data_IF_844771792761
#
_entry.id   IF_844771792761
#
_cell.length_a   1.000
_cell.length_b   1.000
_cell.length_c   1.000
_cell.angle_alpha   90.00
_cell.angle_beta   90.00
_cell.angle_gamma   90.00
#
_symmetry.space_group_name_H-M   'P 1'
#
loop_
_entity.id
_entity.type
_entity.pdbx_description
1 polymer ?
#
# COMPACT_ATOMS: atom_id res chain seq x y z
N UNK A 1 -0.79 12.15 13.54
CA UNK A 1 0.37 11.17 14.26
C UNK A 1 1.73 11.92 13.61
N UNK A 2 2.38 11.68 14.55
CA UNK A 2 4.17 11.98 14.28
C UNK A 2 5.04 11.01 14.81
N UNK A 3 6.14 11.18 13.97
CA UNK A 3 7.18 9.94 13.76
C UNK A 3 8.54 10.60 13.65
N UNK A 4 9.45 10.40 14.66
CA UNK A 4 10.61 10.95 14.58
C UNK A 4 11.40 9.63 13.58
N UNK A 5 12.02 10.15 12.84
CA UNK A 5 12.95 9.12 11.45
C UNK A 5 14.12 8.97 12.19
N UNK A 6 14.06 7.44 13.27
CA UNK A 6 15.53 7.28 13.12
C UNK A 6 16.34 6.22 12.43
N UNK A 7 17.59 5.69 12.85
CA UNK A 7 17.88 5.24 11.59
C UNK A 7 17.46 3.61 11.28
N UNK A 8 17.09 3.13 12.90
CA UNK A 8 16.53 1.93 12.39
C UNK A 8 15.27 1.50 11.61
N UNK A 9 14.57 3.02 10.99
CA UNK A 9 13.17 2.96 10.18
C UNK A 9 13.85 3.11 8.98
N UNK A 10 15.56 3.48 8.32
CA UNK A 10 15.82 3.90 7.58
C UNK A 10 15.87 2.44 6.61
N UNK A 11 16.15 2.90 4.83
CA UNK A 11 17.01 2.02 3.53
C UNK A 11 18.14 2.39 3.99
N UNK A 12 19.01 1.54 3.13
CA UNK A 12 20.39 1.54 2.82
C UNK A 12 20.75 2.69 2.11
N UNK A 13 20.04 3.45 1.53
CA UNK A 13 20.32 4.96 1.36
C UNK A 13 20.34 5.98 2.50
N UNK A 14 19.62 5.95 3.50
CA UNK A 14 19.64 6.83 4.62
C UNK A 14 18.48 7.59 4.89
N UNK A 15 17.49 7.14 3.92
CA UNK A 15 15.74 7.73 3.94
C UNK A 15 14.88 6.61 4.47
N UNK A 16 13.70 6.67 4.69
CA UNK A 16 12.27 6.26 5.37
C UNK A 16 12.59 5.23 4.65
N UNK A 17 12.53 4.03 5.05
CA UNK A 17 11.96 2.60 4.32
C UNK A 17 10.17 2.77 3.71
N UNK A 18 10.59 2.56 2.37
CA UNK A 18 8.66 2.95 1.89
C UNK A 18 8.06 1.97 2.77
N UNK A 19 8.08 0.76 3.15
CA UNK A 19 7.59 -0.09 4.06
C UNK A 19 6.59 0.54 5.10
N UNK A 20 7.56 1.19 5.60
CA UNK A 20 8.15 2.00 7.06
C UNK A 20 6.91 2.59 7.03
N UNK A 21 6.88 4.08 6.32
CA UNK A 21 6.23 4.73 5.96
C UNK A 21 4.62 4.43 5.69
N UNK A 22 4.27 3.01 4.58
CA UNK A 22 3.66 2.48 4.50
C UNK A 22 2.67 1.79 5.84
N UNK A 23 3.33 1.78 6.65
CA UNK A 23 2.86 0.84 7.87
C UNK A 23 2.76 2.23 8.79
N UNK A 24 2.79 3.15 8.85
CA UNK A 24 2.63 4.51 9.82
C UNK A 24 1.50 5.27 8.73
N UNK A 25 1.04 5.27 7.83
CA UNK A 25 0.18 5.81 6.99
C UNK A 25 -1.05 4.61 6.95
N UNK A 26 -1.17 3.70 7.20
CA UNK A 26 -2.19 2.75 7.97
C UNK A 26 -2.13 2.76 8.96
N UNK A 27 -1.65 2.71 9.86
CA UNK A 27 -1.55 3.27 11.23
C UNK A 27 -2.42 4.36 11.71
N UNK A 28 -2.00 4.94 11.08
CA UNK A 28 -2.70 6.42 11.16
C UNK A 28 -4.16 6.25 11.01
N UNK A 29 -4.80 6.10 9.86
CA UNK A 29 -5.44 5.95 9.08
C UNK A 29 -7.22 4.30 9.73
N UNK A 30 -6.10 3.77 10.43
CA UNK A 30 -6.83 2.87 11.08
C UNK A 30 -7.02 3.32 12.61
N UNK A 31 -6.50 3.75 13.28
CA UNK A 31 -6.50 4.55 14.81
C UNK A 31 -8.02 5.45 14.15
N UNK A 32 -7.81 6.68 13.14
CA UNK A 32 -8.92 7.22 13.07
C UNK A 32 -10.40 6.48 12.42
N UNK A 33 -9.96 5.62 11.95
CA UNK A 33 -11.03 4.96 11.04
C UNK A 33 -11.96 3.96 12.59
N UNK A 34 -11.18 3.12 13.82
CA UNK A 34 -11.74 2.55 14.54
C UNK A 34 -12.00 3.62 15.39
N UNK A 35 -12.16 4.64 15.91
CA UNK A 35 -12.26 5.89 16.68
C UNK A 35 -13.59 6.17 16.43
N UNK A 36 -13.54 6.37 14.76
CA UNK A 36 -15.25 6.94 14.42
C UNK A 36 -15.71 6.11 14.52
N UNK A 37 -15.53 4.60 14.12
CA UNK A 37 -16.38 3.19 13.98
C UNK A 37 -16.89 3.13 15.54
N UNK A 38 -16.25 2.97 16.35
CA UNK A 38 -16.38 2.81 17.62
C UNK A 38 -16.32 1.36 17.89
N UNK A 39 -15.43 1.02 17.24
CA UNK A 39 -14.88 -0.28 17.21
C UNK A 39 -14.00 -1.43 15.98
N UNK A 40 -13.78 -2.81 15.72
CA UNK A 40 -12.96 -3.09 14.82
C UNK A 40 -13.22 -2.43 13.64
N UNK A 41 -12.12 -2.01 12.68
CA UNK A 41 -12.11 -1.99 11.28
C UNK A 41 -11.09 -2.42 11.04
N UNK A 42 -11.39 -2.59 9.57
CA UNK A 42 -10.10 -3.73 8.66
C UNK A 42 -10.39 -3.13 7.12
N UNK A 43 -9.27 -2.65 6.21
CA UNK A 43 -8.73 -2.25 4.89
C UNK A 43 -9.51 -2.71 4.27
N UNK A 44 -10.35 -2.72 3.72
CA UNK A 44 -11.01 -2.98 1.87
C UNK A 44 -10.09 -2.59 1.20
N UNK A 45 -9.66 -1.58 0.81
CA UNK A 45 -9.02 -0.79 -0.56
C UNK A 45 -8.19 0.29 -0.11
N UNK A 46 -7.36 0.60 -0.84
CA UNK A 46 -6.48 1.72 -0.76
C UNK A 46 -6.39 2.22 -1.99
N UNK A 47 -6.25 3.56 -2.35
CA UNK A 47 -5.80 4.15 -3.43
C UNK A 47 -4.19 4.09 -3.99
N UNK A 48 -4.18 4.06 -4.92
CA UNK A 48 -2.65 4.13 -5.16
C UNK A 48 -1.79 5.21 -4.54
N UNK A 49 -0.30 5.28 -3.56
CA UNK A 49 0.21 6.11 -3.08
C UNK A 49 1.58 6.03 -4.05
N UNK A 50 1.77 6.87 -4.27
CA UNK A 50 3.24 7.74 -5.15
C UNK A 50 4.04 8.81 -3.75
N UNK A 51 5.44 7.98 -3.89
CA UNK A 51 6.19 9.00 -2.78
C UNK A 51 6.77 9.72 -3.53
N UNK A 52 6.71 11.18 -2.78
CA UNK A 52 6.94 12.19 -4.36
C UNK A 52 8.25 12.82 -3.79
N UNK A 53 8.52 12.66 -2.45
CA UNK A 53 9.97 13.64 -1.57
C UNK A 53 10.43 12.41 -0.84
N UNK A 54 11.85 12.24 -1.03
CA UNK A 54 12.02 11.24 0.22
C UNK A 54 12.50 11.76 1.68
N UNK A 55 11.91 11.01 2.70
CA UNK A 55 12.25 11.61 4.25
C UNK A 55 13.80 10.64 4.65
N UNK A 56 14.48 11.73 5.39
CA UNK A 56 15.85 11.65 5.50
C UNK A 56 15.50 11.14 7.32
N UNK A 57 16.72 10.55 7.53
CA UNK A 57 16.72 10.23 9.00
C UNK A 57 17.31 11.74 9.48
N UNK A 58 16.55 11.75 10.75
CA UNK A 58 16.41 13.07 11.74
C UNK A 58 15.20 14.03 11.46
N UNK A 59 14.83 13.58 10.17
CA UNK A 59 13.48 14.05 10.03
C UNK A 59 12.10 13.99 10.50
N UNK A 60 11.18 14.80 10.45
CA UNK A 60 9.87 14.70 11.64
C UNK A 60 8.86 13.92 10.41
N UNK A 61 8.04 13.10 10.31
CA UNK A 61 6.99 12.93 9.82
C UNK A 61 5.64 13.17 10.34
N UNK A 62 4.78 13.63 10.00
CA UNK A 62 3.57 14.30 10.38
C UNK A 62 2.20 13.61 9.39
N UNK A 63 1.78 12.97 9.90
CA UNK A 63 0.15 12.43 9.35
C UNK A 63 -0.91 12.85 10.13
N UNK A 64 -1.46 13.32 8.93
CA UNK A 64 -2.97 14.03 9.16
C UNK A 64 -3.67 13.46 8.31
N UNK A 65 -4.99 13.06 9.29
CA UNK A 65 -6.03 12.03 8.86
C UNK A 65 -7.04 12.56 9.14
N UNK A 66 -7.97 12.42 8.00
CA UNK A 66 -9.16 12.90 7.67
C UNK A 66 -10.63 12.23 7.03
N UNK A 67 -11.63 11.87 7.79
CA UNK A 67 -12.65 10.95 7.49
C UNK A 67 -13.43 11.94 6.50
N UNK A 68 -13.67 11.33 5.21
CA UNK A 68 -13.91 12.18 3.96
C UNK A 68 -15.52 11.42 3.35
N UNK A 69 -15.32 10.11 4.28
CA UNK A 69 -17.20 9.56 3.86
C UNK A 69 -17.16 8.50 5.27
N UNK A 70 -18.77 8.13 5.04
CA UNK A 70 -19.04 7.20 6.28
C UNK A 70 -20.56 6.56 5.66
N UNK A 71 -20.31 5.52 5.41
CA UNK A 71 -21.21 4.49 5.04
C UNK A 71 -22.08 3.80 6.32
N UNK A 72 -22.87 2.94 5.63
CA UNK A 72 -23.36 2.29 6.50
C UNK A 72 -22.61 1.25 7.52
N UNK A 73 -21.53 0.52 6.89
CA UNK A 73 -20.45 -0.37 7.34
C UNK A 73 -18.99 -0.03 7.14
N UNK A 74 -19.09 0.69 6.41
CA UNK A 74 -17.77 1.57 5.64
C UNK A 74 -17.65 2.80 5.81
N UNK A 75 -16.24 3.64 5.71
CA UNK A 75 -15.93 4.71 5.75
C UNK A 75 -14.32 4.87 4.87
N UNK A 76 -13.88 6.11 4.68
CA UNK A 76 -13.22 6.52 4.26
C UNK A 76 -12.43 7.45 4.57
N UNK A 77 -10.94 7.56 4.73
CA UNK A 77 -9.84 8.14 5.09
C UNK A 77 -8.95 8.62 4.50
N UNK A 78 -8.83 9.71 4.49
CA UNK A 78 -7.41 10.50 3.61
C UNK A 78 -6.55 10.76 4.89
N UNK A 79 -5.18 10.60 3.82
CA UNK A 79 -3.91 10.44 4.90
C UNK A 79 -3.05 11.10 4.28
N UNK A 80 -2.92 12.71 4.92
CA UNK A 80 -1.97 13.76 4.05
C UNK A 80 -0.73 13.38 4.95
N UNK A 81 0.73 13.58 4.14
CA UNK A 81 1.84 13.26 5.18
C UNK A 81 3.14 14.00 4.32
N UNK A 82 3.49 14.78 5.64
CA UNK A 82 4.48 15.88 5.43
C UNK A 82 6.12 15.55 6.12
N UNK A 83 6.56 15.74 5.18
CA UNK A 83 7.96 15.57 6.41
C UNK A 83 8.82 16.92 6.72
N UNK A 84 9.21 17.10 7.69
CA UNK A 84 10.09 18.16 8.03
C UNK A 84 11.27 18.29 8.79
N UNK A 85 12.70 18.43 8.52
CA UNK A 85 13.55 18.93 9.06
C UNK A 85 13.90 19.83 10.34
N UNK A 86 13.73 19.02 11.26
CA UNK A 86 13.19 20.13 12.32
C UNK A 86 14.85 21.22 13.17
N UNK A 87 15.48 21.11 12.34
CA UNK A 87 16.60 21.84 12.35
C UNK A 87 16.69 23.05 11.73
N UNK A 88 16.14 23.45 10.92
CA UNK A 88 15.26 24.21 9.61
C UNK A 88 14.14 24.50 9.24
N UNK A 89 12.91 23.50 9.93
CA UNK A 89 11.79 23.84 9.72
C UNK A 89 11.21 23.78 8.13
N UNK A 90 12.03 23.13 7.73
CA UNK A 90 12.03 23.34 6.19
C UNK A 90 10.68 21.78 5.94
N UNK A 91 9.52 22.25 5.85
CA UNK A 91 8.48 21.07 5.53
C UNK A 91 8.42 20.68 3.94
N UNK A 92 8.26 19.06 3.36
CA UNK A 92 7.95 19.03 2.40
C UNK A 92 6.71 17.53 2.37
N UNK A 93 5.49 17.96 1.11
CA UNK A 93 5.10 16.69 1.05
C UNK A 93 5.71 15.73 0.39
N UNK A 94 5.19 14.92 1.08
CA UNK A 94 5.76 12.91 0.85
C UNK A 94 4.73 12.41 0.27
N UNK A 95 3.45 12.28 0.72
CA UNK A 95 2.48 11.53 -0.02
C UNK A 95 0.93 11.75 0.65
N UNK A 96 -0.31 10.94 0.18
CA UNK A 96 -1.28 10.99 0.32
C UNK A 96 -1.63 10.16 -0.02
N UNK A 97 -2.60 9.36 0.77
CA UNK A 97 -3.58 7.93 0.97
C UNK A 97 -4.82 8.22 1.06
N UNK A 98 -5.95 7.91 -0.32
CA UNK A 98 -7.31 7.30 0.56
C UNK A 98 -7.24 5.80 1.02
N UNK A 99 -7.92 5.57 2.01
CA UNK A 99 -8.23 4.16 2.87
C UNK A 99 -9.69 4.20 3.26
N UNK A 100 -9.94 2.99 2.03
CA UNK A 100 -11.29 2.22 2.80
C UNK A 100 -11.52 1.51 3.36
N UNK A 101 -12.31 1.82 4.63
CA UNK A 101 -11.96 0.68 5.93
C UNK A 101 -13.51 0.04 5.97
N UNK A 102 -14.06 -1.05 6.70
CA UNK A 102 -15.25 -2.00 6.69
C UNK A 102 -14.81 -1.82 8.19
N UNK A 103 -16.07 -1.06 9.53
CA UNK A 103 -16.51 -1.61 9.88
C UNK A 103 -17.07 -3.24 10.34
N UNK A 104 -15.86 -3.98 11.30
CA UNK A 104 -16.85 -5.63 11.40
C UNK A 104 -17.04 -5.84 13.06
N UNK A 105 -17.38 -7.07 13.11
CA UNK A 105 -17.78 -7.78 14.51
C UNK A 105 -16.43 -8.39 14.68
N UNK A 106 -15.93 -8.77 15.72
CA UNK A 106 -14.99 -9.97 16.25
C UNK A 106 -14.82 -11.23 15.08
N UNK A 107 -15.87 -11.94 14.42
CA UNK A 107 -16.18 -12.94 13.77
C UNK A 107 -15.92 -12.10 12.04
N UNK A 108 -15.83 -10.99 11.71
CA UNK A 108 -15.16 -10.49 10.69
C UNK A 108 -16.78 -9.96 9.71
N UNK A 109 -17.90 -10.16 10.33
CA UNK A 109 -18.75 -9.91 9.65
C UNK A 109 -19.07 -7.85 9.94
N UNK A 110 -19.49 -7.47 8.85
CA UNK A 110 -19.71 -6.18 8.47
C UNK A 110 -20.80 -5.55 9.97
N UNK A 111 -20.10 -4.39 10.36
CA UNK A 111 -20.80 -4.16 11.51
C UNK A 111 -21.21 -2.56 10.97
N UNK A 112 -22.42 -1.90 11.39
CA UNK A 112 -22.87 -0.71 11.45
C UNK A 112 -22.29 0.35 11.97
N UNK A 113 -22.10 1.48 11.44
CA UNK A 113 -21.54 2.91 11.85
C UNK A 113 -22.23 3.31 12.29
N UNK A 114 -22.71 4.16 13.41
CA UNK A 114 -23.77 4.90 14.08
C UNK A 114 -23.32 6.53 13.27
N UNK A 115 -22.02 6.89 13.30
CA UNK A 115 -21.57 8.31 13.02
C UNK A 115 -21.76 8.55 11.77
N UNK A 116 -22.69 9.82 11.10
CA UNK A 116 -22.57 10.84 10.32
C UNK A 116 -21.99 11.78 9.58
N UNK A 117 -21.32 11.92 8.28
CA UNK A 117 -20.85 13.02 7.96
C UNK A 117 -21.86 14.23 7.24
N UNK A 118 -21.78 15.34 7.96
CA UNK A 118 -22.69 16.19 7.97
C UNK A 118 -21.51 17.49 7.15
N UNK A 119 -21.24 18.03 5.81
CA UNK A 119 -20.47 18.70 5.52
C UNK A 119 -21.07 19.98 5.73
N UNK A 120 -20.12 20.78 6.35
CA UNK A 120 -20.60 22.35 6.73
C UNK A 120 -20.29 23.12 5.80
N UNK A 121 -19.68 23.41 4.63
CA UNK A 121 -19.56 23.90 3.58
C UNK A 121 -19.10 23.42 1.92
N UNK A 122 -19.01 24.29 1.33
CA UNK A 122 -18.53 23.65 0.27
C UNK A 122 -17.88 22.83 -0.44
N UNK A 123 -16.19 23.43 0.49
CA UNK A 123 -15.21 22.63 0.15
C UNK A 123 -15.57 20.84 0.52
N UNK A 124 -15.88 20.85 1.82
CA UNK A 124 -16.07 19.42 2.41
C UNK A 124 -17.26 18.76 1.50
N UNK A 125 -18.35 19.47 0.67
CA UNK A 125 -19.34 18.96 0.17
C UNK A 125 -18.60 18.61 -1.41
N UNK A 126 -17.53 18.73 -1.51
CA UNK A 126 -17.01 18.59 -3.01
C UNK A 126 -15.72 17.15 -2.89
N UNK A 127 -15.48 16.99 -1.21
CA UNK A 127 -14.73 16.34 -0.72
C UNK A 127 -15.72 14.71 -0.54
N UNK A 128 -16.40 15.54 -0.08
CA UNK A 128 -17.90 14.16 0.35
C UNK A 128 -17.96 13.44 -1.30
N UNK A 129 -18.37 14.21 -2.28
CA UNK A 129 -18.97 14.08 -4.05
C UNK A 129 -17.46 13.33 -4.15
N UNK A 130 -16.54 13.60 -3.85
CA UNK A 130 -15.50 13.04 -4.85
C UNK A 130 -14.95 11.41 -4.25
N UNK A 131 -15.47 11.65 -2.60
CA UNK A 131 -15.05 10.16 -1.79
C UNK A 131 -16.15 9.24 -2.03
N UNK A 132 -17.21 9.66 -2.37
CA UNK A 132 -18.78 9.02 -2.78
C UNK A 132 -18.56 8.47 -4.30
N UNK A 133 -17.97 9.20 -5.25
CA UNK A 133 -17.45 8.53 -7.06
C UNK A 133 -16.09 7.18 -6.60
N UNK A 134 -15.36 7.71 -5.67
CA UNK A 134 -14.41 6.56 -5.32
C UNK A 134 -14.89 5.30 -4.77
N UNK A 135 -15.80 5.62 -3.81
CA UNK A 135 -16.78 4.84 -3.56
C UNK A 135 -17.15 3.44 -4.47
N UNK A 136 -17.60 4.13 -5.54
CA UNK A 136 -18.66 3.82 -6.71
C UNK A 136 -18.08 3.24 -7.74
N UNK A 137 -16.49 3.18 -7.34
CA UNK A 137 -16.19 2.74 -8.58
C UNK A 137 -14.96 1.49 -7.97
N UNK A 138 -15.22 1.69 -6.43
CA UNK A 138 -14.51 -0.02 -5.70
C UNK A 138 -15.51 -0.84 -5.96
N UNK A 139 -16.81 -0.49 -6.11
CA UNK A 139 -18.13 -1.40 -5.74
C UNK A 139 -18.24 -3.01 -6.39
N UNK A 140 -17.89 -2.71 -8.00
CA UNK A 140 -17.45 -3.83 -8.34
C UNK A 140 -16.38 -4.78 -8.23
N UNK A 141 -15.75 -4.60 -7.47
CA UNK A 141 -14.43 -5.28 -6.81
C UNK A 141 -14.51 -6.02 -5.94
N UNK A 142 -15.20 -5.20 -5.48
CA UNK A 142 -16.00 -5.83 -3.62
C UNK A 142 -16.81 -6.81 -3.92
N UNK A 143 -17.99 -6.84 -5.07
CA UNK A 143 -18.85 -7.81 -5.68
C UNK A 143 -18.37 -9.05 -5.45
N UNK A 144 -17.12 -9.17 -6.16
CA UNK A 144 -16.36 -10.05 -6.22
C UNK A 144 -15.24 -10.81 -5.79
N UNK A 145 -15.44 -10.20 -4.62
CA UNK A 145 -14.48 -10.50 -3.16
C UNK A 145 -14.44 -11.95 -3.34
N UNK A 146 -15.68 -12.32 -2.74
CA UNK A 146 -15.30 -14.09 -2.46
C UNK A 146 -14.70 -14.85 -3.71
N UNK A 147 -15.37 -14.55 -4.82
CA UNK A 147 -14.61 -14.95 -6.31
C UNK A 147 -12.87 -14.91 -6.04
N UNK A 148 -13.02 -13.38 -5.98
CA UNK A 148 -10.80 -13.07 -5.68
C UNK A 148 -10.14 -13.80 -4.79
N UNK A 149 -11.40 -14.20 -3.32
CA UNK A 149 -10.34 -14.68 -2.40
C UNK A 149 -10.27 -15.99 -2.41
N UNK A 150 -11.01 -16.90 -3.57
CA UNK A 150 -10.65 -18.52 -3.82
C UNK A 150 -9.78 -18.42 -5.12
N UNK A 151 -9.19 -17.18 -5.23
CA UNK A 151 -8.61 -17.27 -6.92
C UNK A 151 -6.89 -17.24 -5.96
N UNK A 152 -6.57 -18.31 -6.13
CA UNK A 152 -5.32 -19.13 -5.39
C UNK A 152 -4.14 -19.07 -6.96
N UNK A 153 -4.36 -18.70 -7.83
CA UNK A 153 -3.61 -19.36 -8.95
C UNK A 153 -2.49 -17.85 -8.74
N UNK A 154 -1.35 -18.59 -8.99
CA UNK A 154 -0.01 -17.51 -8.88
C UNK A 154 0.39 -17.41 -10.17
N UNK A 155 0.00 -16.34 -10.58
CA UNK A 155 0.68 -15.64 -12.03
C UNK A 155 2.59 -15.30 -11.71
N UNK A 156 2.53 -15.39 -10.30
CA UNK A 156 4.31 -15.17 -10.74
C UNK A 156 5.03 -16.12 -10.64
N UNK A 157 4.64 -17.68 -10.37
CA UNK A 157 5.46 -19.00 -10.87
C UNK A 157 5.60 -18.40 -12.28
N UNK A 158 4.99 -17.76 -13.62
CA UNK A 158 5.00 -18.09 -14.55
C UNK A 158 6.07 -16.91 -15.00
N UNK A 159 6.99 -16.10 -14.26
CA UNK A 159 8.06 -14.96 -14.21
C UNK A 159 9.06 -16.08 -14.21
N UNK A 160 10.01 -15.77 -14.47
CA UNK A 160 11.69 -15.91 -14.11
C UNK A 160 12.54 -15.72 -12.77
N UNK A 161 12.20 -14.35 -13.04
CA UNK A 161 12.35 -13.72 -11.50
C UNK A 161 11.61 -13.71 -10.05
N UNK A 162 12.22 -14.49 -9.61
CA UNK A 162 10.64 -14.95 -8.33
C UNK A 162 11.35 -14.90 -7.20
N UNK A 163 10.60 -14.37 -5.91
CA UNK A 163 10.46 -14.64 -5.37
C UNK A 163 9.65 -15.57 -3.81
N UNK A 164 9.63 -16.21 -3.41
CA UNK A 164 8.47 -16.63 -2.44
C UNK A 164 9.18 -16.62 -0.80
N UNK A 165 8.49 -16.21 0.06
CA UNK A 165 8.81 -16.38 1.39
C UNK A 165 7.52 -16.62 1.97
N UNK A 166 7.51 -16.79 3.58
CA UNK A 166 6.43 -17.54 4.32
C UNK A 166 6.76 -16.77 5.63
N UNK A 167 5.69 -16.56 6.41
CA UNK A 167 5.63 -15.57 7.91
C UNK A 167 4.64 -16.23 8.80
N UNK A 168 4.55 -17.02 9.86
CA UNK A 168 3.14 -17.26 10.76
C UNK A 168 2.59 -15.72 11.34
N UNK A 169 1.86 -15.29 11.27
CA UNK A 169 0.86 -14.38 11.94
C UNK A 169 1.07 -14.32 13.32
N UNK A 170 2.08 -13.20 14.20
CA UNK A 170 1.79 -13.58 15.75
C UNK A 170 1.02 -12.28 16.05
N UNK A 171 0.89 -12.48 17.80
CA UNK A 171 0.10 -11.67 18.47
C UNK A 171 0.62 -9.81 17.88
N UNK A 172 1.86 -9.94 18.13
CA UNK A 172 2.31 -8.40 17.47
C UNK A 172 2.20 -8.21 16.37
N UNK A 173 1.68 -8.95 15.32
CA UNK A 173 1.40 -8.56 14.01
C UNK A 173 0.22 -8.02 14.07
N UNK A 174 -0.95 -7.94 14.95
CA UNK A 174 -2.28 -7.67 15.02
C UNK A 174 -2.60 -5.69 15.97
N UNK A 175 -3.39 -5.82 15.28
CA UNK A 175 -4.21 -4.22 15.96
C UNK A 175 -4.94 -4.46 17.09
N UNK A 176 -5.64 -5.81 16.81
CA UNK A 176 -6.86 -5.74 17.90
C UNK A 176 -6.72 -7.32 18.62
N UNK A 177 -5.64 -8.05 18.24
CA UNK A 177 -5.60 -8.88 19.37
C UNK A 177 -6.06 -10.14 17.81
N UNK A 178 -6.84 -10.01 17.16
CA UNK A 178 -7.68 -10.81 16.07
C UNK A 178 -7.30 -10.83 15.01
N UNK A 179 -7.37 -9.72 13.92
CA UNK A 179 -7.01 -9.48 12.64
C UNK A 179 -5.32 -8.98 12.58
N UNK A 180 -4.55 -8.99 11.58
CA UNK A 180 -3.29 -8.28 10.92
C UNK A 180 -3.17 -7.47 11.00
N UNK A 181 -2.64 -6.92 11.64
CA UNK A 181 -2.71 -5.20 10.60
C UNK A 181 -2.08 -4.72 9.58
N UNK A 182 -2.74 -4.41 8.79
CA UNK A 182 -2.92 -4.09 7.33
C UNK A 182 -1.31 -3.30 7.32
N UNK A 183 -0.50 -2.58 8.42
CA UNK A 183 0.01 -1.69 8.39
C UNK A 183 1.72 -2.63 8.54
N UNK A 184 1.56 -3.95 9.30
CA UNK A 184 2.80 -4.80 9.09
C UNK A 184 2.38 -5.34 8.03
N UNK A 185 1.59 -5.99 6.82
CA UNK A 185 1.13 -6.11 6.24
C UNK A 185 1.74 -6.19 4.73
N UNK A 186 1.50 -4.32 5.06
CA UNK A 186 2.33 -3.54 3.67
C UNK A 186 3.75 -3.27 4.20
N UNK A 187 4.55 -3.46 5.35
CA UNK A 187 5.70 -3.30 5.61
C UNK A 187 6.27 -4.36 4.87
N UNK A 188 5.92 -6.07 4.93
CA UNK A 188 6.06 -7.35 4.60
C UNK A 188 6.04 -7.30 3.31
N UNK A 189 5.13 -6.90 2.58
CA UNK A 189 4.71 -6.37 0.91
C UNK A 189 5.68 -5.90 0.70
N UNK A 190 6.54 -4.73 1.18
CA UNK A 190 7.22 -3.87 0.19
C UNK A 190 8.63 -4.36 0.68
N UNK A 191 9.04 -5.31 1.57
CA UNK A 191 10.35 -6.26 1.80
C UNK A 191 10.52 -6.60 0.77
N UNK A 192 9.28 -7.85 1.07
CA UNK A 192 9.85 -9.20 0.15
C UNK A 192 10.02 -8.60 -1.52
N UNK A 193 9.10 -7.64 -1.81
CA UNK A 193 9.17 -6.78 -3.26
C UNK A 193 10.78 -6.27 -3.27
N UNK A 194 11.06 -5.68 -2.67
CA UNK A 194 12.52 -4.95 -2.18
C UNK A 194 13.56 -5.99 -2.22
N UNK A 195 13.74 -7.01 -1.57
CA UNK A 195 14.51 -8.08 -2.00
C UNK A 195 14.84 -8.73 -3.26
N UNK A 196 13.52 -9.05 -3.57
CA UNK A 196 13.66 -9.80 -5.12
C UNK A 196 14.58 -8.45 -6.37
N UNK A 197 13.67 -7.73 -6.20
CA UNK A 197 14.45 -5.95 -7.10
C UNK A 197 15.57 -5.75 -6.71
N UNK A 198 16.23 -5.87 -5.39
CA UNK A 198 18.01 -5.97 -5.23
C UNK A 198 18.72 -7.01 -5.55
N UNK A 199 17.49 -8.38 -5.93
CA UNK A 199 18.70 -9.23 -6.00
C UNK A 199 18.88 -8.93 -7.62
N UNK A 200 17.98 -8.79 -8.48
CA UNK A 200 18.02 -8.69 -9.58
C UNK A 200 18.86 -7.45 -10.65
N UNK A 201 18.76 -6.38 -9.56
CA UNK A 201 19.31 -4.98 -9.74
C UNK A 201 21.10 -4.64 -9.00
N UNK A 202 20.82 -5.61 -8.04
CA UNK A 202 22.26 -5.59 -7.31
C UNK A 202 22.95 -3.85 -7.12
N UNK A 203 21.78 -2.72 -6.67
CA UNK A 203 22.09 -1.94 -6.37
C UNK A 203 20.89 -0.88 -5.60
N UNK A 204 21.03 0.21 -5.36
CA UNK A 204 20.31 1.07 -4.08
C UNK A 204 18.83 1.07 -4.54
N UNK A 205 17.82 0.46 -3.99
CA UNK A 205 16.51 1.03 -4.88
C UNK A 205 15.55 1.52 -3.74
N UNK A 206 14.96 2.51 -3.85
CA UNK A 206 13.61 3.09 -3.10
C UNK A 206 12.72 2.82 -3.60
N UNK A 207 11.55 2.54 -2.83
CA UNK A 207 10.07 2.36 -3.18
C UNK A 207 9.50 3.47 -3.56
N UNK A 208 9.14 3.67 -5.12
CA UNK A 208 8.64 4.87 -5.70
C UNK A 208 6.83 5.15 -5.82
N UNK A 209 6.36 3.92 -5.96
CA UNK A 209 5.06 3.87 -5.60
C UNK A 209 4.66 2.61 -5.34
N UNK A 210 3.18 2.44 -4.76
CA UNK A 210 2.49 1.61 -4.71
C UNK A 210 1.09 1.54 -5.39
N UNK A 211 0.46 0.78 -5.98
CA UNK A 211 -0.48 0.75 -6.94
C UNK A 211 -1.65 0.61 -6.24
N UNK A 212 -3.16 0.97 -6.56
CA UNK A 212 -4.53 0.56 -5.77
C UNK A 212 -4.88 -1.03 -5.17
N UNK A 213 -5.32 -1.01 -4.23
CA UNK A 213 -4.49 -2.47 -3.80
C UNK A 213 -6.25 -3.07 -3.09
N UNK A 214 -7.04 -3.68 -3.34
CA UNK A 214 -7.69 -4.41 -2.94
C UNK A 214 -7.24 -5.58 -1.78
N UNK A 215 -7.94 -5.73 -0.76
CA UNK A 215 -8.30 -6.85 0.48
C UNK A 215 -9.50 -7.93 0.32
N UNK A 216 -9.29 -9.02 -0.46
CA UNK A 216 -10.23 -10.11 -0.30
C UNK A 216 -10.57 -10.81 0.80
N UNK A 217 -9.73 -10.93 1.72
CA UNK A 217 -9.52 -12.21 2.35
C UNK A 217 -8.72 -11.18 4.04
N UNK A 218 -9.53 -10.97 5.22
CA UNK A 218 -8.54 -10.89 6.39
C UNK A 218 -7.76 -11.95 6.68
N UNK A 219 -7.21 -11.36 7.18
CA UNK A 219 -5.62 -12.76 8.22
C UNK A 219 -5.79 -12.62 9.48
N UNK A 220 -5.82 -13.75 10.48
CA UNK A 220 -6.25 -13.65 11.84
C UNK A 220 -4.61 -14.36 12.17
N UNK A 221 -4.47 -14.02 13.36
CA UNK A 221 -3.35 -14.60 14.51
C UNK A 221 -3.31 -15.92 14.56
N UNK A 222 -2.24 -16.67 13.89
CA UNK A 222 -1.80 -18.06 13.86
C UNK A 222 -2.34 -18.59 12.25
N UNK A 223 -2.37 -17.87 11.48
CA UNK A 223 -2.36 -17.75 9.83
C UNK A 223 -1.28 -17.90 8.99
N UNK A 224 -0.79 -18.52 8.39
CA UNK A 224 0.52 -18.75 7.63
C UNK A 224 0.38 -17.88 6.63
N UNK A 225 1.12 -16.88 6.44
CA UNK A 225 1.38 -15.89 5.12
C UNK A 225 2.07 -16.52 3.78
N UNK A 226 1.74 -16.61 2.67
CA UNK A 226 2.72 -17.00 1.32
C UNK A 226 2.68 -15.79 0.27
N UNK A 227 4.14 -14.91 0.65
CA UNK A 227 4.31 -13.67 -0.39
C UNK A 227 5.09 -14.35 -1.49
N UNK A 228 4.04 -14.24 -2.71
CA UNK A 228 5.02 -14.53 -4.04
C UNK A 228 4.67 -13.13 -4.89
N UNK A 229 6.16 -13.09 -5.16
CA UNK A 229 6.84 -11.55 -5.65
C UNK A 229 7.57 -12.00 -7.02
N UNK A 230 7.03 -11.86 -7.99
CA UNK A 230 7.72 -11.81 -9.71
C UNK A 230 8.03 -10.48 -10.20
N UNK A 231 8.74 -10.47 -10.81
CA UNK A 231 9.14 -9.12 -11.69
C UNK A 231 8.31 -8.91 -13.12
N UNK A 232 7.72 -7.95 -12.83
CA UNK A 232 6.21 -7.65 -14.03
C UNK A 232 6.96 -7.10 -14.99
N UNK A 233 7.44 -5.82 -14.67
CA UNK A 233 8.37 -5.07 -15.75
C UNK A 233 9.74 -4.05 -15.00
N UNK A 234 10.37 -4.19 -16.25
CA UNK A 234 11.47 -3.35 -15.97
C UNK A 234 12.28 -2.39 -17.39
N UNK A 235 12.04 -0.90 -16.49
CA UNK A 235 12.08 -0.03 -17.60
C UNK A 235 13.49 0.58 -17.53
N UNK A 236 14.25 2.10 -17.76
CA UNK A 236 15.37 2.31 -18.04
C UNK A 236 16.01 2.29 -16.52
N UNK A 237 15.37 3.00 -15.25
CA UNK A 237 16.27 3.12 -14.37
C UNK A 237 14.97 2.58 -12.96
N UNK A 238 14.08 1.97 -13.55
CA UNK A 238 13.07 1.43 -12.69
C UNK A 238 12.56 0.07 -13.11
N UNK A 239 11.81 -0.86 -12.02
CA UNK A 239 11.33 -1.62 -12.39
C UNK A 239 9.70 -1.92 -11.53
N UNK A 240 9.24 -2.67 -12.06
CA UNK A 240 7.63 -3.04 -11.48
C UNK A 240 7.77 -4.51 -10.81
N UNK A 241 7.49 -4.67 -9.35
CA UNK A 241 7.07 -6.21 -8.66
C UNK A 241 6.03 -6.41 -8.42
N UNK A 242 4.99 -7.15 -8.77
CA UNK A 242 4.10 -7.77 -8.92
C UNK A 242 3.89 -9.00 -7.42
N UNK A 243 3.31 -8.79 -6.49
CA UNK A 243 3.24 -9.34 -5.27
C UNK A 243 1.65 -10.02 -4.93
N UNK A 244 2.35 -11.57 -5.09
CA UNK A 244 0.31 -12.07 -4.49
C UNK A 244 0.54 -12.63 -3.47
N UNK A 245 -0.33 -12.36 -2.52
CA UNK A 245 -0.27 -12.52 -1.44
C UNK A 245 -1.41 -13.53 -0.89
N UNK A 246 -1.39 -14.54 -0.08
CA UNK A 246 -2.44 -16.00 0.26
C UNK A 246 -2.07 -16.13 1.81
N UNK A 247 -3.09 -16.38 2.22
CA UNK A 247 -3.37 -16.57 3.91
C UNK A 247 -3.70 -18.46 3.38
N UNK A 248 -3.16 -18.61 4.73
CA UNK A 248 -3.56 -20.19 4.96
C UNK A 248 -3.61 -20.53 6.50
N UNK A 249 -5.22 -20.75 6.59
CA UNK A 249 -5.42 -21.30 8.03
C UNK A 249 -4.80 -22.57 8.70
N UNK A 250 -3.73 -22.77 9.75
CA UNK A 250 -3.22 -23.72 10.08
C UNK A 250 -3.32 -25.08 10.64
N UNK A 251 -5.30 -24.77 10.67
CA UNK A 251 -5.72 -25.95 11.24
C UNK A 251 -6.68 -26.56 10.28
N UNK A 252 -7.17 -26.20 8.67
CA UNK A 252 -7.75 -26.64 8.23
C UNK A 252 -6.90 -26.82 6.59
N UNK A 253 -5.90 -25.98 6.44
CA UNK A 253 -5.30 -26.02 5.52
C UNK A 253 -5.78 -24.96 4.31
N UNK A 254 -6.70 -24.30 4.90
CA UNK A 254 -7.62 -23.38 3.67
C UNK A 254 -6.88 -22.57 3.18
N UNK A 255 -6.57 -22.52 2.06
CA UNK A 255 -5.76 -20.82 1.92
C UNK A 255 -6.52 -20.23 0.95
N UNK A 256 -6.35 -18.94 0.96
CA UNK A 256 -7.62 -17.26 0.71
C UNK A 256 -6.10 -16.79 -0.23
N UNK A 257 -6.55 -15.85 -1.33
CA UNK A 257 -6.18 -14.95 -1.61
C UNK A 257 -6.25 -13.96 -0.65
N UNK A 258 -5.42 -12.65 -0.46
CA UNK A 258 -5.53 -12.09 0.76
C UNK A 258 -5.99 -10.47 0.01
N UNK A 259 -4.60 -10.22 -1.27
CA UNK A 259 -4.79 -9.43 -2.13
C UNK A 259 -3.36 -9.27 -3.02
N UNK A 260 -3.01 -8.47 -4.03
CA UNK A 260 -2.10 -8.84 -5.17
C UNK A 260 -1.75 -7.01 -5.15
N UNK A 261 -0.36 -6.80 -4.80
CA UNK A 261 -0.23 -5.64 -4.94
C UNK A 261 0.99 -5.18 -5.97
N UNK A 262 1.33 -4.05 -6.86
CA UNK A 262 2.38 -3.70 -7.65
C UNK A 262 2.95 -2.28 -6.84
N UNK A 263 4.13 -3.16 -6.50
CA UNK A 263 5.13 -1.87 -6.41
C UNK A 263 6.37 -1.38 -7.29
N UNK A 264 7.01 -0.38 -7.56
CA UNK A 264 7.60 0.22 -8.33
C UNK A 264 9.02 0.70 -7.60
N UNK A 265 9.68 0.32 -8.10
CA UNK A 265 11.52 0.77 -7.24
C UNK A 265 12.16 1.39 -8.51
N UNK A 266 12.90 2.39 -8.02
CA UNK A 266 13.52 3.36 -8.51
C UNK A 266 14.79 2.90 -8.06
N UNK A 267 16.11 2.69 -9.17
CA UNK A 267 17.55 2.49 -8.86
C UNK A 267 18.05 3.93 -8.42
N UNK A 268 19.09 4.13 -7.78
CA UNK A 268 19.75 5.56 -7.20
C UNK A 268 21.16 5.23 -6.83
N UNK A 269 21.73 6.20 -7.65
CA UNK A 269 23.14 6.08 -7.26
C UNK A 269 23.27 6.76 -6.01
N UNK A 270 24.38 6.94 -5.17
CA UNK A 270 25.21 7.54 -4.03
C UNK A 270 25.34 9.31 -3.90
N UNK A 271 25.26 9.75 -5.29
CA UNK A 271 24.54 10.85 -5.97
C UNK A 271 22.98 11.14 -5.61
N UNK A 272 21.81 9.89 -5.30
CA UNK A 272 20.79 10.17 -5.17
C UNK A 272 19.72 10.57 -7.06
N UNK A 273 21.25 10.43 -7.42
CA UNK A 273 20.22 10.28 -9.16
C UNK A 273 19.66 8.67 -9.63
N UNK A 274 19.11 8.73 -10.73
CA UNK A 274 18.92 7.51 -11.13
C UNK A 274 19.63 6.84 -11.95
N UNK A 275 19.92 6.28 -11.86
CA UNK A 275 20.75 4.73 -12.52
C UNK A 275 19.86 3.54 -13.36
N UNK A 276 20.65 3.15 -14.59
CA UNK A 276 20.20 2.02 -15.51
C UNK A 276 19.94 0.70 -14.38
N UNK A 277 18.82 -0.11 -14.79
CA UNK A 277 18.46 -1.30 -14.35
C UNK A 277 18.97 -2.17 -15.37
N UNK A 278 19.21 -3.41 -14.78
CA UNK A 278 19.57 -4.34 -16.07
C UNK A 278 18.33 -4.73 -17.35
N UNK A 279 19.07 -5.03 -18.13
CA UNK A 279 18.13 -5.10 -19.00
C UNK A 279 16.85 -6.65 -18.69
N UNK A 280 15.87 -6.70 -18.82
CA UNK A 280 15.12 -7.63 -19.10
C UNK A 280 13.73 -7.79 -20.12
N UNK A 281 13.74 -8.83 -21.40
CA UNK A 281 12.71 -8.57 -22.00
C UNK A 281 11.76 -10.04 -21.49
N UNK A 282 10.61 -9.70 -21.84
CA UNK A 282 9.49 -10.82 -21.52
C UNK A 282 9.67 -11.88 -22.75
N UNK A 283 9.93 -13.26 -22.64
CA UNK A 283 10.21 -14.39 -23.55
C UNK A 283 9.07 -15.32 -23.56
N UNK A 284 8.01 -15.80 -22.72
CA UNK A 284 6.80 -16.11 -22.96
C UNK A 284 5.83 -15.68 -23.58
N UNK A 285 4.64 -15.91 -24.10
CA UNK A 285 3.13 -15.23 -24.15
C UNK A 285 2.64 -14.69 -23.04
N UNK A 286 3.11 -15.37 -21.72
CA UNK A 286 2.16 -15.08 -20.48
C UNK A 286 3.69 -13.96 -19.72
N UNK A 287 4.42 -14.21 -20.40
CA UNK A 287 5.54 -12.62 -19.79
C UNK A 287 4.93 -11.60 -19.84
N UNK A 288 4.58 -11.51 -21.68
CA UNK A 288 4.21 -10.71 -22.53
C UNK A 288 2.72 -9.94 -22.15
N UNK A 289 2.29 -10.68 -21.74
CA UNK A 289 0.41 -10.62 -21.06
C UNK A 289 1.02 -9.22 -19.73
N UNK A 290 1.66 -10.18 -19.12
CA UNK A 290 1.82 -9.40 -17.44
C UNK A 290 2.43 -8.28 -17.90
N UNK A 291 3.60 -7.85 -18.81
CA UNK A 291 4.40 -6.77 -19.49
C UNK A 291 3.28 -5.81 -19.48
N UNK A 292 2.07 -6.11 -20.48
CA UNK A 292 1.66 -5.42 -21.18
C UNK A 292 0.69 -4.72 -20.43
N UNK A 293 0.20 -5.52 -19.25
CA UNK A 293 -0.88 -5.26 -17.76
C UNK A 293 0.31 -4.26 -16.91
N UNK A 294 1.35 -4.11 -17.03
CA UNK A 294 2.51 -3.61 -16.10
C UNK A 294 2.50 -1.95 -17.20
N UNK A 295 2.86 -2.26 -18.36
CA UNK A 295 2.77 -0.93 -18.86
C UNK A 295 1.55 -0.11 -18.63
N UNK A 296 0.58 -0.37 -18.71
CA UNK A 296 -0.60 0.24 -18.37
C UNK A 296 -0.78 1.06 -17.41
N UNK A 297 -0.26 0.42 -16.47
CA UNK A 297 -0.28 0.72 -14.78
C UNK A 297 0.50 1.30 -14.73
N UNK A 298 2.18 1.63 -15.17
CA UNK A 298 3.08 2.75 -15.91
C UNK A 298 2.87 3.93 -16.06
N UNK A 299 1.84 3.91 -17.36
CA UNK A 299 0.73 4.97 -17.66
C UNK A 299 -0.16 5.76 -16.99
N UNK A 300 -0.52 5.16 -16.28
CA UNK A 300 -1.56 5.63 -15.10
C UNK A 300 -1.15 6.69 -13.97
N UNK A 301 0.02 5.97 -13.14
CA UNK A 301 1.16 5.92 -12.52
C UNK A 301 1.95 7.64 -12.58
N UNK A 302 2.24 7.52 -14.31
CA UNK A 302 3.36 8.95 -15.01
C UNK A 302 1.98 10.02 -14.53
N UNK A 303 0.69 9.64 -15.27
CA UNK A 303 -0.03 10.48 -15.32
C UNK A 303 -0.69 11.14 -13.87
N UNK A 304 -0.41 10.38 -12.74
CA UNK A 304 -0.70 10.93 -11.56
C UNK A 304 0.56 11.29 -10.95
N UNK A 305 1.34 11.16 -11.63
CA UNK A 305 2.72 12.23 -10.71
C UNK A 305 2.87 13.45 -11.32
N UNK A 306 2.62 13.47 -12.60
CA UNK A 306 2.25 14.65 -13.43
C UNK A 306 1.42 15.33 -13.00
N UNK A 307 0.03 14.97 -12.54
CA UNK A 307 -1.06 15.67 -11.36
C UNK A 307 -0.54 16.54 -9.85
N UNK A 308 0.12 15.78 -9.23
CA UNK A 308 0.91 16.00 -7.97
C UNK A 308 1.79 16.97 -8.48
N UNK A 309 3.03 17.23 -9.20
CA UNK A 309 3.60 18.29 -9.43
C UNK A 309 3.12 19.50 -10.03
N UNK A 310 2.10 19.18 -10.50
CA UNK A 310 1.37 20.63 -10.96
C UNK A 310 0.42 21.09 -10.04
N UNK A 311 0.21 20.14 -8.86
CA UNK A 311 -0.68 21.24 -7.58
C UNK A 311 0.64 21.51 -6.52
N UNK A 312 1.82 20.80 -6.73
CA UNK A 312 2.95 21.08 -5.58
C UNK A 312 3.55 22.54 -5.94
N UNK A 313 3.04 22.43 -7.21
CA UNK A 313 4.33 24.01 -8.12
C UNK A 313 3.15 25.19 -7.52
N UNK A 314 2.00 25.00 -7.61
CA UNK A 314 0.83 25.70 -7.43
C UNK A 314 0.63 26.48 -6.02
N UNK A 315 1.54 25.67 -4.52
CA UNK A 315 1.45 25.42 -3.23
C UNK A 315 2.27 26.71 -2.76
#
# INVERSE_FOLDING_TARGET
MVQFVSPEHANTHGTLHGGRLMEWIMLAGSINASRTARGITVLGATDSIDFVNPVKVGEVVTLDTTIEYIGSSSLEVAVAVHSEDPRTGEKKFTTFAHLAFISVDEKGKPRKIAEKITPADDEEKAILAEAKKRKKQRVPRFERRDEQARNIIDETEIVRMRLETTKVVLPEDTFYGSFMSVGKLMHDIDETAAILAIRFVRGVLVTGSVDELFFYSPIRVGDIIVFKAGISYVGKSSLEVGIKVISENVLTGEQRHTCTAFLSFVHLGPDGKTRPVPIFEPETPEEKRLWKKALERKEKRSERLKRIADISDSL
#
